data_IF_066201881972
#
_entry.id   IF_066201881972
#
_cell.length_a   1.000
_cell.length_b   1.000
_cell.length_c   1.000
_cell.angle_alpha   90.00
_cell.angle_beta   90.00
_cell.angle_gamma   90.00
#
_symmetry.space_group_name_H-M   'P 1'
#
loop_
_entity.id
_entity.type
_entity.pdbx_description
1 polymer ?
#
# COMPACT_ATOMS: atom_id res chain seq x y z
N UNK A 1 -5.06 -28.06 19.56
CA UNK A 1 -5.38 -27.73 18.74
C UNK A 1 -3.85 -27.19 17.77
N UNK A 2 -3.79 -27.70 17.11
CA UNK A 2 -2.43 -27.27 16.03
C UNK A 2 -2.58 -25.71 15.68
N UNK A 3 -1.77 -24.80 15.64
CA UNK A 3 -1.94 -23.50 15.50
C UNK A 3 -1.99 -23.60 13.52
N UNK A 4 -2.49 -22.82 12.64
CA UNK A 4 -1.87 -23.09 11.15
C UNK A 4 -0.46 -22.77 11.10
N UNK A 5 0.33 -22.11 11.57
CA UNK A 5 1.52 -22.36 11.48
C UNK A 5 2.92 -23.11 12.19
N UNK A 6 2.21 -23.77 13.01
CA UNK A 6 2.68 -24.76 13.29
C UNK A 6 3.99 -24.98 12.18
N UNK A 7 3.61 -25.42 11.20
CA UNK A 7 4.02 -26.66 10.32
C UNK A 7 5.12 -25.54 9.50
N UNK A 8 5.33 -24.22 9.93
CA UNK A 8 6.48 -23.64 9.57
C UNK A 8 7.63 -23.23 10.77
N UNK A 9 7.44 -23.84 11.91
CA UNK A 9 8.80 -23.95 13.24
C UNK A 9 10.18 -24.34 12.73
N UNK A 10 10.31 -24.99 11.24
CA UNK A 10 11.30 -25.22 11.01
C UNK A 10 12.45 -24.17 10.20
N UNK A 11 10.99 -23.07 9.88
CA UNK A 11 12.11 -21.99 8.72
C UNK A 11 11.58 -20.67 9.65
N UNK A 12 10.93 -20.56 10.62
CA UNK A 12 10.68 -19.22 11.63
C UNK A 12 10.18 -19.59 12.69
N UNK A 13 10.54 -18.75 13.62
CA UNK A 13 9.64 -18.08 14.65
C UNK A 13 8.35 -18.20 14.99
N UNK A 14 7.70 -19.57 15.14
CA UNK A 14 5.92 -19.44 15.08
C UNK A 14 5.27 -18.57 15.81
N UNK A 15 5.70 -18.22 17.64
CA UNK A 15 5.38 -17.39 18.33
C UNK A 15 5.50 -15.91 17.47
N UNK A 16 6.37 -15.40 16.82
CA UNK A 16 6.76 -14.29 16.37
C UNK A 16 5.90 -13.56 15.09
N UNK A 17 5.55 -15.20 14.75
CA UNK A 17 4.98 -14.97 13.12
C UNK A 17 3.06 -14.98 13.83
N UNK A 18 2.93 -15.86 14.73
CA UNK A 18 1.23 -15.50 15.13
C UNK A 18 1.24 -13.84 15.76
N UNK A 19 2.09 -13.16 16.49
CA UNK A 19 2.19 -12.18 17.25
C UNK A 19 2.19 -11.14 15.82
N UNK A 20 2.72 -11.40 14.95
CA UNK A 20 2.93 -10.59 13.70
C UNK A 20 1.87 -10.58 12.98
N UNK A 21 0.88 -11.84 13.26
CA UNK A 21 -0.16 -11.85 12.43
C UNK A 21 -1.52 -11.27 12.54
N UNK A 22 -1.08 -11.31 13.86
CA UNK A 22 -2.58 -10.71 15.26
C UNK A 22 -2.74 -9.33 14.76
N UNK A 23 -1.70 -8.40 14.30
CA UNK A 23 -1.52 -6.99 14.62
C UNK A 23 -1.86 -6.30 13.03
N UNK A 24 -2.91 -5.82 12.92
CA UNK A 24 -3.84 -4.92 11.72
C UNK A 24 -2.80 -4.57 10.92
N UNK A 25 -2.98 -4.52 9.50
CA UNK A 25 -1.98 -4.25 8.47
C UNK A 25 -2.28 -2.31 8.57
N UNK A 26 -0.88 -1.87 8.51
CA UNK A 26 -0.83 -0.25 8.32
C UNK A 26 -1.98 -0.08 6.76
N UNK A 27 -2.76 0.34 6.34
CA UNK A 27 -3.35 1.00 5.47
C UNK A 27 -2.69 1.90 4.89
N UNK A 28 -1.80 1.94 3.15
CA UNK A 28 -1.26 2.37 2.41
C UNK A 28 -1.97 2.76 0.93
N UNK A 29 -1.50 3.88 0.31
CA UNK A 29 -1.78 4.17 -0.92
C UNK A 29 -0.55 4.20 -1.50
N UNK A 30 -0.97 4.53 -3.00
CA UNK A 30 0.06 4.31 -4.22
C UNK A 30 -0.53 5.80 -4.93
N UNK A 31 0.43 6.83 -4.83
CA UNK A 31 0.07 8.00 -6.17
C UNK A 31 0.14 7.72 -7.33
N UNK A 32 -0.77 8.53 -8.06
CA UNK A 32 -0.42 7.77 -9.29
C UNK A 32 -0.38 9.18 -9.91
N UNK A 33 0.91 8.88 -10.64
CA UNK A 33 2.15 10.22 -10.93
C UNK A 33 1.93 10.78 -12.40
N UNK A 34 0.85 9.76 -13.08
CA UNK A 34 0.67 10.44 -14.12
C UNK A 34 -0.76 11.06 -14.36
N UNK A 35 -1.60 11.50 -13.11
CA UNK A 35 -2.82 12.02 -13.12
C UNK A 35 -2.51 13.25 -11.85
N UNK A 36 -1.64 13.43 -11.19
CA UNK A 36 -0.96 14.32 -9.74
C UNK A 36 0.24 14.06 -9.56
N UNK A 37 0.93 15.12 -9.49
CA UNK A 37 2.24 15.07 -8.45
C UNK A 37 1.65 15.01 -6.87
N UNK A 38 3.07 14.51 -6.36
CA UNK A 38 3.08 13.82 -5.92
C UNK A 38 3.23 14.88 -4.23
N UNK A 39 3.93 16.21 -4.52
CA UNK A 39 3.23 17.69 -4.09
C UNK A 39 2.03 18.25 -3.64
N UNK A 40 1.65 17.96 -4.78
CA UNK A 40 -0.01 17.98 -4.72
C UNK A 40 -0.74 17.66 -4.17
N UNK A 41 -0.67 16.15 -4.36
CA UNK A 41 -1.21 14.64 -3.50
C UNK A 41 -0.76 15.27 -2.14
N UNK A 42 -0.04 15.51 -1.62
CA UNK A 42 0.46 15.45 -0.08
C UNK A 42 -0.36 17.79 0.54
N UNK A 43 -0.70 18.34 -0.42
CA UNK A 43 -1.18 19.13 -0.15
C UNK A 43 -2.56 18.94 -0.22
N UNK A 44 -3.24 18.19 -0.69
CA UNK A 44 -4.32 17.88 -0.91
C UNK A 44 -4.75 16.74 0.65
N UNK A 45 -3.59 15.96 0.60
CA UNK A 45 -4.06 15.50 1.91
C UNK A 45 -3.98 15.93 3.79
N UNK A 46 -3.51 16.98 3.23
CA UNK A 46 -2.77 17.97 4.24
C UNK A 46 -4.53 18.78 4.43
N UNK A 47 -5.12 19.35 3.12
CA UNK A 47 -6.22 20.07 3.69
C UNK A 47 -7.64 18.76 4.30
N UNK A 48 -7.75 17.64 3.88
CA UNK A 48 -8.06 16.51 4.80
C UNK A 48 -7.90 15.73 5.54
N UNK A 49 -7.21 16.45 6.66
CA UNK A 49 -5.97 16.21 7.93
C UNK A 49 -5.49 14.41 8.12
N UNK A 50 -5.37 14.66 6.52
CA UNK A 50 -4.90 13.04 6.84
C UNK A 50 -3.00 12.84 7.00
N UNK A 51 -2.65 12.51 7.90
CA UNK A 51 -1.49 12.21 8.25
C UNK A 51 -0.69 10.93 7.15
N UNK A 52 0.65 11.33 6.51
CA UNK A 52 1.15 10.28 5.63
C UNK A 52 2.83 10.40 5.97
N UNK A 53 3.16 9.27 5.42
CA UNK A 53 4.40 8.69 5.95
C UNK A 53 4.71 7.68 4.79
N UNK A 54 6.15 7.98 4.45
CA UNK A 54 6.49 8.03 3.15
C UNK A 54 6.61 6.46 3.36
N UNK A 55 6.52 5.71 2.55
CA UNK A 55 7.04 4.03 2.01
C UNK A 55 8.10 3.98 1.91
N UNK A 56 9.36 3.39 2.28
CA UNK A 56 10.41 3.43 2.11
C UNK A 56 11.03 3.36 1.02
N UNK A 57 10.20 2.21 -0.02
CA UNK A 57 10.75 1.63 -1.23
C UNK A 57 10.16 2.62 -2.18
N UNK A 58 9.24 3.32 -1.91
CA UNK A 58 8.02 3.47 -2.90
C UNK A 58 8.03 5.30 -3.10
N UNK A 59 8.64 5.93 -4.19
CA UNK A 59 8.72 7.52 -3.61
C UNK A 59 7.16 7.91 -3.84
N UNK A 60 6.47 7.25 -4.81
CA UNK A 60 4.79 7.70 -4.53
C UNK A 60 4.17 6.79 -3.74
N UNK A 61 4.29 5.94 -2.64
CA UNK A 61 3.49 4.91 -1.46
C UNK A 61 3.61 5.70 -0.55
N UNK A 62 2.13 6.04 0.17
CA UNK A 62 2.46 6.34 1.97
C UNK A 62 1.73 5.73 2.90
N UNK A 63 2.23 5.10 4.11
CA UNK A 63 1.58 4.98 4.70
C UNK A 63 0.18 5.80 5.13
N UNK A 64 -1.00 5.98 5.21
CA UNK A 64 -1.97 6.45 5.65
C UNK A 64 -2.98 6.56 7.04
N UNK A 65 -2.73 7.32 8.07
CA UNK A 65 -3.61 7.70 8.64
C UNK A 65 -4.44 9.07 9.30
N UNK A 66 -5.52 8.47 9.58
CA UNK A 66 -6.64 9.62 9.36
C UNK A 66 -7.24 9.71 10.92
N UNK A 67 -7.51 11.12 11.58
CA UNK A 67 -8.38 11.46 12.87
C UNK A 67 -9.73 10.69 12.24
N UNK A 68 -10.25 11.28 11.72
CA UNK A 68 -11.64 11.05 10.80
C UNK A 68 -11.76 10.35 9.88
N UNK A 69 -12.41 8.60 10.37
CA UNK A 69 -12.59 7.69 9.51
C UNK A 69 -14.50 7.15 9.47
N UNK A 70 -15.09 8.57 9.52
CA UNK A 70 -16.66 8.50 9.16
C UNK A 70 -16.79 8.18 7.38
N UNK A 71 -15.74 8.72 6.70
CA UNK A 71 -15.86 8.16 5.36
C UNK A 71 -14.58 7.53 4.72
N UNK A 72 -15.27 6.57 4.50
CA UNK A 72 -14.26 4.95 4.14
C UNK A 72 -13.26 5.56 2.59
N UNK A 73 -11.84 5.67 3.14
CA UNK A 73 -10.55 6.10 2.31
C UNK A 73 -11.54 5.67 0.77
N UNK A 74 -11.88 4.84 0.08
CA UNK A 74 -12.08 3.83 -1.05
C UNK A 74 -13.05 5.22 -1.63
N UNK A 75 -14.16 5.84 -1.06
CA UNK A 75 -15.34 6.85 -1.60
C UNK A 75 -14.97 7.90 -1.54
N UNK A 76 -13.62 8.25 -1.01
CA UNK A 76 -12.54 9.58 -1.50
C UNK A 76 -12.87 10.08 -2.98
N UNK A 77 -13.16 11.35 -3.51
CA UNK A 77 -12.85 11.89 -4.94
C UNK A 77 -12.17 11.61 -5.82
N UNK A 78 -10.61 11.41 -5.01
CA UNK A 78 -9.00 11.60 -5.59
C UNK A 78 -9.23 10.26 -6.31
N UNK A 79 -9.74 9.11 -4.72
CA UNK A 79 -9.58 7.48 -5.45
C UNK A 79 -10.21 7.29 -6.62
N UNK A 80 -12.02 7.64 -6.13
CA UNK A 80 -12.63 7.44 -7.41
C UNK A 80 -12.29 7.77 -8.57
N UNK A 81 -11.64 8.97 -9.33
CA UNK A 81 -10.92 9.49 -10.19
C UNK A 81 -9.55 9.07 -10.50
N UNK A 82 -9.11 7.76 -9.36
CA UNK A 82 -7.54 6.94 -9.89
C UNK A 82 -6.64 8.07 -9.94
N UNK A 83 -6.58 9.10 -8.93
CA UNK A 83 -5.31 10.20 -8.69
C UNK A 83 -4.57 9.30 -7.39
N UNK A 84 -4.98 8.54 -6.85
CA UNK A 84 -3.79 7.60 -5.75
C UNK A 84 -4.76 5.87 -5.99
N UNK A 85 -4.00 5.16 -5.85
CA UNK A 85 -5.09 3.63 -5.43
C UNK A 85 -4.49 3.10 -4.23
N UNK A 86 -5.29 2.50 -3.10
CA UNK A 86 -5.02 2.06 -1.84
C UNK A 86 -4.32 0.64 -2.08
N UNK A 87 -3.26 0.43 -1.69
CA UNK A 87 -1.94 -0.68 -2.11
C UNK A 87 -1.55 -0.82 -0.87
N UNK A 88 -1.28 -2.15 -0.65
CA UNK A 88 -0.48 -2.52 0.02
C UNK A 88 1.02 -2.10 0.51
N UNK A 89 1.70 -1.61 1.21
CA UNK A 89 3.02 -1.11 0.84
C UNK A 89 3.98 -2.08 0.56
N UNK A 90 4.09 -3.23 0.99
CA UNK A 90 4.68 -4.88 0.47
C UNK A 90 4.65 -4.89 -0.86
N UNK A 91 3.32 -4.63 -1.80
CA UNK A 91 2.84 -4.79 -2.80
C UNK A 91 3.53 -3.60 -3.95
N UNK A 92 4.09 -2.81 -3.05
CA UNK A 92 4.94 -1.53 -3.86
C UNK A 92 5.93 -2.32 -4.40
N UNK A 93 6.61 -2.94 -3.80
CA UNK A 93 7.88 -3.28 -3.80
C UNK A 93 8.60 -4.39 -5.11
N UNK A 94 7.40 -5.20 -6.11
CA UNK A 94 7.73 -5.54 -6.86
C UNK A 94 8.20 -4.82 -8.51
N UNK A 95 6.91 -3.67 -8.33
CA UNK A 95 6.67 -2.70 -9.40
C UNK A 95 8.20 -2.06 -9.51
N UNK A 96 8.80 -1.59 -7.94
CA UNK A 96 10.04 -0.49 -8.04
C UNK A 96 10.82 -1.43 -8.48
N UNK A 97 11.31 -2.80 -7.59
CA UNK A 97 12.25 -3.79 -8.59
C UNK A 97 12.23 -3.91 -9.88
N UNK A 98 11.28 -3.90 -10.48
CA UNK A 98 11.32 -3.85 -11.70
C UNK A 98 11.65 -3.25 -12.65
N UNK A 99 11.76 -1.78 -12.02
CA UNK A 99 12.11 -1.16 -12.96
C UNK A 99 11.63 -0.77 -14.03
N UNK A 100 10.75 -0.73 -14.76
CA UNK A 100 10.10 -1.09 -16.28
C UNK A 100 10.03 0.60 -16.33
N UNK A 101 10.69 0.89 -18.10
CA UNK A 101 10.42 1.99 -18.47
C UNK A 101 10.01 2.15 -19.47
N UNK A 102 9.68 3.26 -20.21
CA UNK A 102 8.33 3.14 -21.38
C UNK A 102 9.09 2.60 -22.46
N UNK A 103 8.21 1.63 -23.27
CA UNK A 103 8.57 0.91 -23.85
C UNK A 103 9.10 -0.79 -23.65
N UNK A 104 9.24 -0.93 -22.55
CA UNK A 104 9.06 -2.27 -22.06
C UNK A 104 7.62 -2.97 -22.09
N UNK A 105 8.00 -4.65 -22.58
CA UNK A 105 7.00 -5.24 -21.95
C UNK A 105 7.02 -5.81 -21.32
N UNK A 106 6.20 -5.73 -20.30
CA UNK A 106 5.85 -6.49 -18.77
C UNK A 106 4.52 -7.39 -19.00
N UNK A 107 4.91 -8.21 -18.17
CA UNK A 107 4.05 -9.42 -17.95
C UNK A 107 3.50 -9.21 -16.13
N UNK A 108 2.84 -9.16 -16.04
CA UNK A 108 2.02 -9.51 -14.56
C UNK A 108 1.12 -10.60 -14.50
N UNK A 109 2.01 -11.50 -14.10
CA UNK A 109 1.23 -12.96 -13.43
C UNK A 109 0.37 -13.48 -12.29
N UNK A 110 0.38 -11.85 -11.28
CA UNK A 110 -1.05 -11.95 -10.51
C UNK A 110 -1.93 -10.98 -10.75
N UNK A 111 -2.00 -10.33 -11.51
CA UNK A 111 -2.78 -9.08 -12.03
C UNK A 111 -4.34 -9.38 -12.01
N UNK A 112 -4.53 -10.09 -11.23
CA UNK A 112 -6.26 -10.21 -10.24
C UNK A 112 -6.31 -9.58 -9.28
N UNK A 113 -7.46 -8.60 -9.04
CA UNK A 113 -8.55 -8.31 -9.99
C UNK A 113 -8.16 -7.14 -11.17
N UNK A 114 -6.74 -6.48 -11.12
CA UNK A 114 -6.22 -5.72 -12.01
C UNK A 114 -6.48 -4.16 -11.73
#
# INVERSE_FOLDING_TARGET
MSHPFDRYSAFTDVKALNESSALPLRKSIRVNTLKISVEDFLKYAQKKGWTLQQVPWCKEGFYIDREDKSEALGRDVLHLLGYFYMQEAASMLPAELLGAEAGNLVLDMSAAPG
#
